data_IF_895702280412
#
_entry.id   IF_895702280412
#
_cell.length_a   1.000
_cell.length_b   1.000
_cell.length_c   1.000
_cell.angle_alpha   90.00
_cell.angle_beta   90.00
_cell.angle_gamma   90.00
#
_symmetry.space_group_name_H-M   'P 1'
#
loop_
_entity.id
_entity.type
_entity.pdbx_description
1 polymer ?
#
# COMPACT_ATOMS: atom_id res chain seq x y z
N UNK A 1 -8.12 -17.38 -19.84
CA UNK A 1 -8.38 -16.36 -19.50
C UNK A 1 -7.91 -16.16 -17.98
N UNK A 2 -7.19 -15.45 -17.86
CA UNK A 2 -6.59 -14.95 -16.39
C UNK A 2 -7.47 -14.27 -15.65
N UNK A 3 -8.06 -14.48 -14.39
CA UNK A 3 -8.65 -13.90 -13.54
C UNK A 3 -7.49 -12.78 -12.69
N UNK A 4 -8.00 -11.32 -12.34
CA UNK A 4 -6.77 -10.48 -11.36
C UNK A 4 -8.01 -10.00 -10.73
N UNK A 5 -7.71 -10.04 -9.33
CA UNK A 5 -8.60 -9.41 -8.79
C UNK A 5 -7.52 -8.40 -7.39
N UNK A 6 -8.15 -7.05 -7.93
CA UNK A 6 -6.96 -6.38 -6.79
C UNK A 6 -8.09 -5.70 -5.59
N UNK A 7 -7.40 -5.81 -4.22
CA UNK A 7 -7.80 -5.57 -3.18
C UNK A 7 -7.55 -4.67 -2.52
N UNK A 8 -7.86 -2.91 -1.74
CA UNK A 8 -7.29 -2.54 -1.88
C UNK A 8 -7.80 -1.43 -0.67
N UNK A 9 -7.04 -0.86 0.00
CA UNK A 9 -7.50 0.03 1.14
C UNK A 9 -7.73 1.32 1.19
N UNK A 10 -8.91 1.73 0.47
CA UNK A 10 -9.00 3.29 -0.26
C UNK A 10 -7.78 3.92 -0.72
N UNK A 11 -6.89 4.92 -0.42
CA UNK A 11 -5.71 5.56 -1.09
C UNK A 11 -4.76 5.50 0.83
N UNK A 12 -4.76 4.54 1.22
CA UNK A 12 -3.97 4.63 2.38
C UNK A 12 -2.55 4.18 1.96
N UNK A 13 -2.04 3.80 0.50
CA UNK A 13 -0.97 3.61 -0.19
C UNK A 13 -0.83 4.49 -1.93
N UNK A 14 -0.35 5.04 -1.58
CA UNK A 14 0.35 5.53 -3.04
C UNK A 14 0.26 4.25 -4.10
N UNK A 15 0.73 3.57 -3.48
CA UNK A 15 1.18 2.79 -4.97
C UNK A 15 -0.61 1.67 -5.25
N UNK A 16 -1.43 2.17 -4.62
CA UNK A 16 -3.04 1.97 -4.70
C UNK A 16 -3.46 2.14 -6.17
N UNK A 17 -3.02 3.53 -6.12
CA UNK A 17 -3.45 4.27 -7.40
C UNK A 17 -2.79 4.06 -8.48
N UNK A 18 -1.72 3.61 -8.29
CA UNK A 18 -0.30 3.38 -9.51
C UNK A 18 -1.08 2.00 -9.71
N UNK A 19 -1.08 1.29 -9.23
CA UNK A 19 -1.67 -0.28 -9.54
C UNK A 19 -3.05 -0.31 -9.90
N UNK A 20 -3.95 0.62 -9.87
CA UNK A 20 -5.45 0.98 -10.32
C UNK A 20 -4.79 1.73 -11.87
N UNK A 21 -3.87 2.08 -12.31
CA UNK A 21 -3.82 2.82 -13.37
C UNK A 21 -3.06 1.40 -14.49
N UNK A 22 -2.09 0.81 -13.71
CA UNK A 22 -1.38 -0.24 -14.54
C UNK A 22 -2.32 -1.58 -15.09
N UNK A 23 -3.19 -1.89 -14.13
CA UNK A 23 -4.29 -2.36 -14.46
C UNK A 23 -5.38 -2.34 -15.11
N UNK A 24 -5.88 -0.92 -15.38
CA UNK A 24 -6.61 -0.28 -16.48
C UNK A 24 -5.90 -0.11 -17.57
N UNK A 25 -4.46 -0.31 -18.00
CA UNK A 25 -3.97 -0.87 -19.06
C UNK A 25 -4.52 -1.76 -20.03
N UNK A 26 -4.31 -3.09 -19.34
CA UNK A 26 -5.14 -4.04 -19.43
C UNK A 26 -6.26 -3.93 -19.76
N UNK A 27 -7.53 -3.50 -18.97
CA UNK A 27 -9.11 -3.32 -19.03
C UNK A 27 -9.66 -4.26 -20.59
N UNK A 28 -8.88 -4.13 -21.29
CA UNK A 28 -9.58 -4.34 -22.28
C UNK A 28 -8.99 -5.80 -23.39
N UNK A 29 -7.86 -6.30 -22.57
CA UNK A 29 -7.20 -7.02 -22.88
C UNK A 29 -8.40 -8.73 -22.66
N UNK A 30 -8.51 -9.36 -23.88
CA UNK A 30 -8.92 -10.54 -23.91
C UNK A 30 -8.45 -12.01 -22.74
N UNK A 31 -7.29 -11.47 -23.03
CA UNK A 31 -6.12 -12.71 -21.84
C UNK A 31 -6.50 -12.53 -20.43
N UNK A 32 -6.93 -11.39 -19.68
CA UNK A 32 -7.73 -11.20 -18.61
C UNK A 32 -9.14 -10.85 -18.45
N UNK A 33 -9.53 -11.02 -16.82
CA UNK A 33 -10.80 -10.51 -16.40
C UNK A 33 -9.79 -9.62 -14.73
N UNK A 34 -10.05 -8.28 -15.49
CA UNK A 34 -9.65 -7.26 -13.97
C UNK A 34 -10.93 -6.95 -13.21
N UNK A 35 -10.96 -7.46 -11.60
CA UNK A 35 -11.55 -6.95 -10.84
C UNK A 35 -11.14 -6.06 -9.46
N UNK A 36 -11.34 -4.90 -9.59
CA UNK A 36 -11.31 -4.69 -8.22
C UNK A 36 -11.94 -4.32 -6.81
N UNK A 37 -11.54 -4.01 -5.81
CA UNK A 37 -12.54 -4.42 -4.76
C UNK A 37 -11.66 -3.01 -3.89
N UNK A 38 -12.67 -1.94 -3.42
CA UNK A 38 -12.34 -1.31 -2.33
C UNK A 38 -12.79 -2.01 -0.84
N UNK A 39 -11.83 -2.17 -0.15
CA UNK A 39 -12.14 -3.28 0.62
C UNK A 39 -12.13 -2.56 2.02
N UNK A 40 -12.10 -0.91 1.89
CA UNK A 40 -12.49 -0.15 3.00
C UNK A 40 -13.94 0.35 3.23
N UNK A 41 -14.58 0.33 2.39
CA UNK A 41 -15.74 -0.37 2.57
C UNK A 41 -16.70 -1.99 2.95
N UNK A 42 -15.72 -3.00 3.08
CA UNK A 42 -16.11 -4.01 3.45
C UNK A 42 -14.96 -4.57 4.16
N UNK A 43 -14.82 -4.66 5.46
CA UNK A 43 -13.89 -4.80 5.87
C UNK A 43 -13.75 -6.82 6.43
N UNK A 44 -14.93 -7.14 6.22
CA UNK A 44 -14.99 -8.75 6.52
C UNK A 44 -14.17 -9.33 4.82
N UNK A 45 -14.45 -8.98 4.00
CA UNK A 45 -12.99 -9.25 2.74
C UNK A 45 -11.79 -9.16 3.52
N UNK A 46 -11.10 -8.56 3.99
CA UNK A 46 -9.90 -8.14 4.30
C UNK A 46 -9.89 -9.52 5.58
N UNK A 47 -10.65 -9.83 6.20
CA UNK A 47 -10.47 -10.90 7.37
C UNK A 47 -10.99 -12.20 6.72
N UNK A 48 -11.38 -12.21 5.74
CA UNK A 48 -11.71 -13.63 5.34
C UNK A 48 -10.72 -13.61 3.84
N UNK A 49 -9.86 -13.04 3.35
CA UNK A 49 -8.68 -12.99 2.46
C UNK A 49 -7.62 -13.12 3.06
N UNK A 50 -7.21 -12.88 4.61
CA UNK A 50 -6.06 -12.54 5.40
C UNK A 50 -5.28 -11.44 4.99
N UNK A 51 -6.00 -10.13 4.54
CA UNK A 51 -4.92 -9.39 3.56
C UNK A 51 -4.51 -8.39 5.21
N UNK A 52 -3.44 -8.19 5.29
CA UNK A 52 -2.91 -7.64 6.33
C UNK A 52 -1.36 -6.44 5.80
N UNK A 53 -1.99 -5.72 4.31
CA UNK A 53 -1.30 -5.00 4.08
C UNK A 53 -1.87 -4.04 3.32
N UNK A 54 -1.62 -2.70 3.09
CA UNK A 54 -2.84 -1.76 2.11
C UNK A 54 -3.53 -2.22 0.53
N UNK A 55 -2.77 -3.37 0.34
CA UNK A 55 -3.32 -3.92 -0.85
C UNK A 55 -2.90 -5.10 -1.28
N UNK A 56 -3.81 -5.84 -1.80
CA UNK A 56 -3.26 -7.35 -2.39
C UNK A 56 -3.75 -7.62 -4.06
N UNK A 57 -2.86 -8.79 -4.68
CA UNK A 57 -3.46 -8.79 -5.73
C UNK A 57 -3.47 -10.53 -5.87
N UNK A 58 -4.67 -10.87 -6.31
CA UNK A 58 -5.12 -12.33 -6.53
C UNK A 58 -5.23 -13.27 -7.93
N UNK A 59 -4.42 -13.79 -8.26
CA UNK A 59 -4.32 -14.48 -9.93
C UNK A 59 -4.84 -15.59 -9.59
N UNK A 60 -5.94 -16.13 -10.43
CA UNK A 60 -7.29 -16.90 -10.76
C UNK A 60 -7.16 -17.85 -9.27
N UNK A 61 -7.52 -17.02 -8.48
CA UNK A 61 -8.26 -16.88 -7.18
C UNK A 61 -7.20 -17.67 -6.35
N UNK A 62 -6.06 -18.29 -6.64
CA UNK A 62 -4.58 -18.86 -6.26
C UNK A 62 -3.24 -18.30 -5.46
N UNK A 63 -2.85 -17.32 -6.83
CA UNK A 63 -1.75 -17.35 -6.98
C UNK A 63 -1.74 -15.64 -5.99
N UNK A 64 -1.44 -15.40 -4.93
CA UNK A 64 -1.42 -14.09 -4.20
C UNK A 64 -0.23 -13.43 -4.62
N UNK A 65 -0.18 -12.31 -5.06
CA UNK A 65 1.14 -11.39 -5.60
C UNK A 65 1.89 -11.00 -4.50
N UNK A 66 3.18 -11.18 -4.01
CA UNK A 66 3.63 -10.11 -3.13
C UNK A 66 4.80 -9.54 -3.59
N UNK A 67 4.24 -8.39 -3.52
CA UNK A 67 5.63 -6.97 -3.56
C UNK A 67 5.10 -6.23 -5.18
N UNK A 68 5.85 -5.26 -5.47
CA UNK A 68 5.28 -4.44 -6.55
C UNK A 68 5.24 -5.16 -7.47
N UNK A 69 3.84 -5.08 -8.16
CA UNK A 69 3.48 -5.29 -9.68
C UNK A 69 3.83 -4.30 -10.97
N UNK A 70 4.64 -4.85 -11.31
CA UNK A 70 5.03 -3.84 -13.16
C UNK A 70 4.56 -4.21 -14.15
N UNK A 71 4.34 -3.80 -15.59
CA UNK A 71 4.31 -3.83 -16.96
C UNK A 71 4.65 -5.74 -17.26
N UNK A 72 5.62 -5.62 -17.12
CA UNK A 72 6.17 -6.84 -17.41
C UNK A 72 6.08 -8.17 -16.86
N UNK A 73 5.57 -8.25 -15.33
CA UNK A 73 5.12 -8.98 -14.60
C UNK A 73 3.64 -9.37 -15.23
N UNK A 74 3.04 -7.78 -14.93
CA UNK A 74 1.94 -8.16 -15.71
C UNK A 74 1.58 -9.44 -17.31
N UNK A 75 2.29 -8.88 -17.46
CA UNK A 75 2.60 -8.96 -19.30
C UNK A 75 2.88 -10.87 -19.67
N UNK A 76 3.80 -10.94 -18.29
CA UNK A 76 4.70 -12.43 -18.34
C UNK A 76 3.15 -13.52 -17.71
N UNK A 77 2.37 -12.80 -16.58
CA UNK A 77 1.63 -13.69 -16.05
C UNK A 77 0.43 -13.58 -16.97
N UNK A 78 0.08 -12.89 -17.93
CA UNK A 78 -0.55 -13.60 -19.03
C UNK A 78 -0.12 -14.24 -20.23
N UNK A 79 0.64 -13.98 -20.01
CA UNK A 79 1.56 -15.06 -21.48
C UNK A 79 1.59 -16.68 -20.49
N UNK A 80 1.06 -16.74 -19.39
CA UNK A 80 1.28 -18.17 -18.65
C UNK A 80 2.96 -18.22 -18.01
N UNK A 81 3.72 -17.19 -17.87
CA UNK A 81 5.08 -17.70 -16.79
C UNK A 81 4.38 -16.42 -15.68
N UNK A 82 4.94 -17.17 -14.63
CA UNK A 82 4.67 -16.78 -13.16
C UNK A 82 5.77 -16.09 -12.62
N UNK A 83 6.22 -14.96 -12.99
CA UNK A 83 7.54 -14.47 -12.05
C UNK A 83 7.69 -14.89 -10.75
N UNK A 84 9.28 -15.62 -10.95
CA UNK A 84 9.52 -15.97 -9.29
C UNK A 84 9.85 -14.75 -8.40
N UNK A 85 9.21 -14.90 -7.46
CA UNK A 85 9.44 -13.54 -6.62
C UNK A 85 10.63 -14.17 -5.74
N UNK A 86 11.37 -12.89 -6.11
CA UNK A 86 12.87 -12.72 -5.13
C UNK A 86 12.61 -12.20 -3.64
N UNK A 87 12.81 -12.75 -2.63
CA UNK A 87 13.23 -12.49 -1.47
C UNK A 87 14.09 -10.92 -1.55
N UNK A 88 13.11 -9.97 -0.63
CA UNK A 88 13.98 -8.26 -0.56
C UNK A 88 14.92 -8.70 0.72
N UNK A 89 16.06 -8.82 0.40
CA UNK A 89 17.39 -8.33 1.61
C UNK A 89 17.58 -6.61 1.75
N UNK A 90 17.11 -7.24 2.78
CA UNK A 90 16.80 -5.76 3.85
C UNK A 90 18.29 -5.59 4.00
N UNK A 91 19.37 -4.99 3.12
CA UNK A 91 20.40 -4.32 4.13
C UNK A 91 20.21 -3.20 5.21
N UNK A 92 20.38 -3.69 6.60
CA UNK A 92 20.20 -2.60 8.06
C UNK A 92 21.55 -2.28 8.23
N UNK A 93 21.60 -0.83 8.32
CA UNK A 93 22.79 -0.04 7.94
C UNK A 93 22.74 0.05 9.93
N UNK A 94 24.70 -0.54 10.58
CA UNK A 94 24.74 0.34 11.28
C UNK A 94 24.82 1.63 11.92
N UNK A 95 24.45 2.57 10.86
CA UNK A 95 24.87 4.21 11.00
C UNK A 95 23.90 4.54 11.59
N UNK A 96 23.35 5.36 12.71
CA UNK A 96 22.46 6.29 12.98
C UNK A 96 22.54 7.47 12.21
N UNK A 97 21.29 7.87 11.90
CA UNK A 97 21.23 8.94 10.98
C UNK A 97 19.98 9.86 12.02
N UNK A 98 20.84 11.30 12.64
CA UNK A 98 20.02 12.24 13.48
C UNK A 98 19.86 12.89 12.64
N UNK A 99 18.12 13.44 12.74
CA UNK A 99 17.30 14.61 11.84
C UNK A 99 16.26 15.28 12.59
N UNK A 100 15.64 15.92 12.16
CA UNK A 100 14.11 16.60 12.36
C UNK A 100 13.39 15.30 12.24
N UNK A 101 12.38 15.43 13.51
CA UNK A 101 10.79 14.90 12.94
C UNK A 101 10.10 15.69 12.59
N UNK A 102 9.19 15.37 11.85
CA UNK A 102 7.52 16.14 11.55
C UNK A 102 6.61 15.15 11.65
N UNK A 103 5.08 15.95 11.79
CA UNK A 103 4.37 15.32 11.69
C UNK A 103 3.39 14.98 10.44
N UNK A 104 3.32 13.96 10.17
CA UNK A 104 2.49 13.67 9.18
C UNK A 104 1.39 13.77 8.76
N UNK A 105 1.02 14.76 8.17
CA UNK A 105 -0.34 15.11 7.36
C UNK A 105 -0.77 15.47 5.78
N UNK A 106 -2.01 15.90 5.99
CA UNK A 106 -2.22 16.09 4.20
C UNK A 106 -0.87 17.10 3.47
N UNK A 107 -0.74 17.71 4.72
CA UNK A 107 0.58 18.80 3.95
C UNK A 107 1.52 18.45 4.11
N UNK A 108 2.54 17.14 4.43
CA UNK A 108 3.47 16.82 4.47
C UNK A 108 3.71 15.42 3.82
N UNK A 109 2.74 14.57 3.31
CA UNK A 109 2.43 13.85 2.81
C UNK A 109 3.40 13.96 1.85
N UNK A 110 3.33 14.55 0.79
CA UNK A 110 4.17 14.78 -0.42
C UNK A 110 5.63 14.59 -0.57
N UNK A 111 6.21 14.54 0.32
CA UNK A 111 7.70 15.13 0.66
C UNK A 111 8.03 13.32 0.62
N UNK A 112 7.22 12.13 1.08
CA UNK A 112 7.04 11.14 0.65
C UNK A 112 7.36 10.97 -0.64
N UNK A 113 6.35 11.26 -1.37
CA UNK A 113 6.52 10.75 -2.63
C UNK A 113 7.30 10.01 -3.66
N UNK A 114 8.69 10.43 -3.40
CA UNK A 114 10.17 10.17 -4.07
C UNK A 114 10.58 8.78 -3.42
N UNK A 115 10.75 8.41 -2.36
CA UNK A 115 10.40 6.85 -1.27
C UNK A 115 9.81 6.12 -1.26
N UNK A 116 8.29 6.93 -1.66
CA UNK A 116 7.13 5.72 -2.03
C UNK A 116 6.72 5.03 -2.67
N UNK A 117 6.90 5.71 -4.15
CA UNK A 117 6.40 5.35 -5.29
C UNK A 117 7.52 5.54 -6.31
N UNK A 118 8.46 6.40 -6.17
CA UNK A 118 9.81 6.38 -7.22
C UNK A 118 9.26 7.37 -8.16
N UNK A 119 7.81 8.20 -8.04
CA UNK A 119 7.62 9.35 -8.98
C UNK A 119 7.82 10.32 -8.86
N UNK A 120 8.08 11.22 -9.59
CA UNK A 120 8.12 12.85 -9.63
C UNK A 120 6.97 13.46 -9.35
N UNK A 121 5.64 12.35 -10.00
CA UNK A 121 4.40 13.00 -9.92
C UNK A 121 3.74 12.93 -8.00
N UNK A 122 3.82 14.10 -7.94
CA UNK A 122 2.87 14.30 -6.56
C UNK A 122 1.36 13.67 -6.56
N UNK A 123 0.63 13.21 -8.15
CA UNK A 123 -0.64 12.90 -8.22
C UNK A 123 -0.68 11.40 -6.78
N UNK A 124 0.09 10.66 -6.94
CA UNK A 124 -0.24 9.74 -6.08
C UNK A 124 -0.55 10.14 -4.90
N UNK A 125 0.66 10.84 -4.12
CA UNK A 125 0.40 11.12 -3.01
C UNK A 125 -0.51 11.96 -2.32
N UNK A 126 -1.27 12.96 -3.47
CA UNK A 126 -2.50 13.62 -3.56
C UNK A 126 -3.67 12.58 -2.76
N UNK A 127 -3.80 11.89 -3.41
CA UNK A 127 -5.29 11.21 -2.58
C UNK A 127 -4.81 10.31 -1.51
N UNK A 128 -3.94 10.00 -0.96
CA UNK A 128 -3.25 9.72 0.18
C UNK A 128 -3.31 10.62 1.13
N UNK A 129 -3.41 12.02 0.75
CA UNK A 129 -3.19 13.35 1.37
C UNK A 129 -4.80 13.36 1.43
N UNK A 130 -5.73 13.40 0.50
CA UNK A 130 -7.29 13.32 0.86
C UNK A 130 -7.85 12.57 2.13
N UNK A 131 -7.08 11.06 2.19
CA UNK A 131 -7.28 9.67 2.80
C UNK A 131 -6.67 10.36 4.02
N UNK A 132 -5.73 10.91 4.39
CA UNK A 132 -5.12 11.41 5.79
C UNK A 132 -6.30 12.61 6.67
N UNK A 133 -6.54 13.71 5.62
CA UNK A 133 -7.27 14.44 6.10
C UNK A 133 -8.63 14.00 6.56
N UNK A 134 -9.32 13.13 5.79
CA UNK A 134 -10.38 12.21 6.32
C UNK A 134 -10.43 11.63 7.46
N UNK A 135 -9.45 10.73 7.82
CA UNK A 135 -9.34 10.20 8.58
C UNK A 135 -9.11 11.10 9.85
N UNK A 136 -8.08 12.01 10.15
CA UNK A 136 -7.84 13.32 11.11
C UNK A 136 -9.01 13.87 11.26
N UNK A 137 -10.07 14.00 10.36
CA UNK A 137 -10.93 15.02 11.05
C UNK A 137 -11.93 13.87 11.95
N UNK A 138 -12.16 13.08 10.98
CA UNK A 138 -13.15 11.46 11.56
C UNK A 138 -12.72 11.26 13.30
N UNK A 139 -11.40 11.23 13.31
CA UNK A 139 -10.74 11.03 14.61
C UNK A 139 -10.41 11.48 15.31
N UNK A 140 -10.20 13.18 15.36
CA UNK A 140 -9.85 14.65 16.13
C UNK A 140 -8.35 13.96 15.93
N UNK A 141 -7.65 13.70 14.98
CA UNK A 141 -5.93 13.32 15.07
C UNK A 141 -5.34 14.59 14.15
N UNK A 142 -4.47 14.81 15.34
CA UNK A 142 -3.30 16.16 14.86
C UNK A 142 -2.78 15.89 13.85
N UNK A 143 -2.49 14.51 13.70
CA UNK A 143 -1.33 13.79 13.15
C UNK A 143 -1.69 12.25 12.73
N UNK A 144 -1.26 11.35 11.88
CA UNK A 144 -1.23 9.95 11.48
C UNK A 144 0.30 9.26 11.78
N UNK A 145 0.92 10.14 11.96
CA UNK A 145 2.51 9.56 11.99
C UNK A 145 3.47 10.53 12.46
N UNK A 146 4.69 9.87 11.80
CA UNK A 146 5.90 10.88 11.98
C UNK A 146 6.95 10.67 10.20
N UNK A 147 7.36 11.83 10.12
CA UNK A 147 8.27 11.77 9.14
C UNK A 147 9.89 12.42 9.33
N UNK A 148 10.98 11.67 9.30
CA UNK A 148 12.45 11.63 9.45
C UNK A 148 12.92 12.48 7.94
N UNK A 149 13.52 13.73 8.52
CA UNK A 149 13.92 14.35 7.59
C UNK A 149 15.85 14.67 7.62
N UNK A 150 16.30 14.18 7.04
CA UNK A 150 17.61 14.90 7.01
C UNK A 150 17.78 15.48 6.06
N UNK A 151 18.33 17.05 6.05
CA UNK A 151 18.48 18.40 5.22
C UNK A 151 17.87 18.81 4.50
N UNK A 152 16.92 18.60 5.20
CA UNK A 152 15.13 19.14 4.96
C UNK A 152 14.68 18.43 3.78
N UNK A 153 15.03 16.68 3.51
CA UNK A 153 14.82 15.89 2.96
C UNK A 153 13.85 14.60 3.45
N UNK A 154 12.93 14.52 3.36
CA UNK A 154 12.01 13.77 4.34
C UNK A 154 13.23 12.09 3.80
N UNK A 155 13.56 11.12 4.02
CA UNK A 155 14.17 9.87 4.46
C UNK A 155 13.44 8.94 4.89
N UNK A 156 12.51 8.73 5.38
CA UNK A 156 11.70 7.87 5.99
C UNK A 156 10.43 8.59 6.89
N UNK A 157 9.34 7.24 7.21
CA UNK A 157 8.70 7.88 8.19
C UNK A 157 7.79 6.78 9.02
N UNK A 158 6.92 6.50 9.94
CA UNK A 158 6.27 5.96 10.38
C UNK A 158 4.66 6.27 10.72
N UNK A 159 3.67 5.53 10.13
CA UNK A 159 2.13 5.74 9.93
C UNK A 159 2.03 5.21 11.49
N UNK A 160 0.82 5.63 12.02
CA UNK A 160 -0.11 4.94 12.92
C UNK A 160 -1.68 5.24 12.12
N UNK A 161 -2.53 3.96 12.12
CA UNK A 161 -3.86 4.27 11.98
C UNK A 161 -4.90 3.52 13.12
N UNK A 162 -6.08 4.44 13.09
CA UNK A 162 -6.71 3.62 13.95
C UNK A 162 -7.14 2.61 13.30
N UNK A 163 -7.26 1.45 14.16
CA UNK A 163 -7.64 -0.33 13.93
C UNK A 163 -8.62 -0.10 13.90
N UNK A 164 -9.52 0.47 14.32
CA UNK A 164 -11.15 0.98 13.68
C UNK A 164 -11.81 1.38 12.24
N UNK A 165 -10.44 1.95 11.83
CA UNK A 165 -10.59 2.28 10.48
C UNK A 165 -9.76 1.92 9.18
N UNK A 166 -8.81 0.89 9.76
CA UNK A 166 -8.21 -0.53 8.70
C UNK A 166 -7.77 -1.38 9.39
N UNK A 167 -9.16 -2.49 9.99
CA UNK A 167 -8.68 -3.42 11.06
C UNK A 167 -8.25 -4.29 10.28
N UNK A 168 -6.94 -4.32 10.22
CA UNK A 168 -6.61 -5.67 9.80
C UNK A 168 -6.23 -6.83 10.61
N UNK A 169 -6.89 -8.35 10.12
CA UNK A 169 -6.88 -9.11 10.63
C UNK A 169 -5.69 -9.66 11.42
N UNK A 170 -4.61 -8.72 12.14
CA UNK A 170 -3.64 -9.02 12.39
C UNK A 170 -3.88 -10.29 13.60
N UNK A 171 -3.16 -11.58 13.62
CA UNK A 171 -3.60 -12.42 14.88
C UNK A 171 -3.23 -11.64 16.59
N UNK A 172 -4.14 -11.69 17.26
CA UNK A 172 -4.07 -11.06 18.65
C UNK A 172 -3.18 -12.25 19.18
N UNK A 173 -1.92 -12.08 19.65
CA UNK A 173 -1.31 -13.27 20.78
C UNK A 173 -2.36 -13.39 21.71
N UNK A 174 -2.61 -14.73 21.67
CA UNK A 174 -2.85 -15.57 22.71
C UNK A 174 -1.90 -15.37 24.20
N UNK A 175 -2.64 -14.39 24.81
CA UNK A 175 -1.79 -14.09 26.21
C UNK A 175 -1.18 -15.40 26.76
N UNK A 176 -0.73 -15.50 26.73
CA UNK A 176 0.15 -16.29 27.72
C UNK A 176 0.34 -15.24 28.98
N UNK A 177 -0.40 -15.26 29.86
CA UNK A 177 -0.33 -14.75 31.24
C UNK A 177 -0.54 -16.12 32.23
N UNK A 178 0.94 -16.18 32.41
CA UNK A 178 1.30 -17.56 33.25
C UNK A 178 2.06 -16.87 34.37
#
# INVERSE_FOLDING_TARGET
MTKIDFYYWGDQCPHNYKIKELLNIFSGDKRCKINLFDISKNHKIAQYLNIFSPNMIVIDDNLRWHGPISMDNLESILNGIIPKARPYNVKISNNIIIGDIKDLTEKTITDTCVLCSSSKKNVYCNEKGNWIKTLREKYNLPYIGKLHYLNKVCIGGAEFVPSVAVPYPIPKARGRIT
#
